data_IF_564420979727
#
_entry.id   IF_564420979727
#
_cell.length_a   1.000
_cell.length_b   1.000
_cell.length_c   1.000
_cell.angle_alpha   90.00
_cell.angle_beta   90.00
_cell.angle_gamma   90.00
#
_symmetry.space_group_name_H-M   'P 1'
#
loop_
_entity.id
_entity.type
_entity.pdbx_description
1 polymer ?
#
# COMPACT_ATOMS: atom_id res chain seq x y z
N UNK A 1 6.65 10.75 32.51
CA UNK A 1 5.03 10.59 32.72
C UNK A 1 4.15 11.57 31.70
N UNK A 2 4.75 12.42 31.38
CA UNK A 2 3.72 13.84 30.41
C UNK A 2 3.76 13.69 28.95
N UNK A 3 4.22 12.93 28.42
CA UNK A 3 4.43 12.60 27.01
C UNK A 3 3.18 11.20 26.68
N UNK A 4 3.01 10.94 27.48
CA UNK A 4 1.84 9.80 27.15
C UNK A 4 0.42 10.43 27.24
N UNK A 5 0.05 11.31 28.01
CA UNK A 5 -0.90 12.24 28.09
C UNK A 5 -1.21 13.45 27.08
N UNK A 6 0.06 13.90 26.22
CA UNK A 6 -0.12 14.41 25.62
C UNK A 6 -0.45 13.87 24.17
N UNK A 7 0.47 12.49 24.03
CA UNK A 7 0.31 12.00 22.79
C UNK A 7 -1.44 11.11 22.64
N UNK A 8 -2.47 11.62 23.93
CA UNK A 8 -3.50 10.83 23.91
C UNK A 8 -4.40 12.09 23.39
N UNK A 9 -4.25 13.09 23.93
CA UNK A 9 -4.55 14.73 23.93
C UNK A 9 -4.29 15.21 21.84
N UNK A 10 -3.21 14.52 21.42
CA UNK A 10 -3.20 14.55 19.75
C UNK A 10 -4.24 13.21 18.84
N UNK A 11 -4.14 12.64 19.67
CA UNK A 11 -4.81 11.52 18.95
C UNK A 11 -6.23 11.42 18.73
N UNK A 12 -6.96 12.15 20.06
CA UNK A 12 -8.43 12.42 19.97
C UNK A 12 -8.46 13.58 19.17
N UNK A 13 -7.72 14.60 19.03
CA UNK A 13 -8.00 15.98 18.46
C UNK A 13 -7.74 15.59 16.70
N UNK A 14 -7.18 14.95 16.66
CA UNK A 14 -6.62 14.18 14.92
C UNK A 14 -7.72 13.36 14.35
N UNK A 15 -8.77 12.79 15.38
CA UNK A 15 -9.85 12.51 15.08
C UNK A 15 -10.95 13.33 15.57
N UNK A 16 -11.13 13.65 16.14
CA UNK A 16 -12.60 14.84 15.65
C UNK A 16 -12.18 16.02 14.42
N UNK A 17 -10.48 16.45 13.75
CA UNK A 17 -10.33 16.91 12.59
C UNK A 17 -11.14 16.19 11.77
N UNK A 18 -10.51 14.71 11.51
CA UNK A 18 -11.09 14.12 10.53
C UNK A 18 -12.59 13.62 10.24
N UNK A 19 -13.52 13.71 11.08
CA UNK A 19 -14.88 13.35 11.58
C UNK A 19 -15.04 14.83 10.95
N UNK A 20 -14.63 15.88 11.27
CA UNK A 20 -14.77 17.42 10.71
C UNK A 20 -15.13 17.60 8.97
N UNK A 21 -13.69 17.03 8.56
CA UNK A 21 -13.34 16.75 7.47
C UNK A 21 -13.79 16.00 6.49
N UNK A 22 -14.17 14.93 7.02
CA UNK A 22 -14.66 14.03 6.12
C UNK A 22 -16.42 14.79 5.98
N UNK A 23 -16.94 15.15 7.20
CA UNK A 23 -18.38 15.74 6.89
C UNK A 23 -18.38 17.32 6.04
N UNK A 24 -17.40 18.26 5.91
CA UNK A 24 -17.38 19.09 5.02
C UNK A 24 -17.09 18.24 3.55
N UNK A 25 -15.94 17.56 3.18
CA UNK A 25 -16.18 17.00 1.66
C UNK A 25 -17.79 16.25 1.48
N UNK A 26 -18.26 15.29 1.95
CA UNK A 26 -19.51 15.18 2.07
C UNK A 26 -20.53 16.06 1.82
N UNK A 27 -20.82 17.28 2.52
CA UNK A 27 -21.51 18.36 2.04
C UNK A 27 -21.05 18.73 1.00
N UNK A 28 -19.91 18.88 0.62
CA UNK A 28 -19.62 19.34 -0.69
C UNK A 28 -20.08 18.59 -1.85
N UNK A 29 -20.05 17.46 -1.78
CA UNK A 29 -20.35 16.14 -2.92
C UNK A 29 -21.93 16.23 -2.76
N UNK A 30 -22.51 16.33 -1.80
CA UNK A 30 -23.92 16.20 -2.04
C UNK A 30 -24.76 17.87 -2.78
N UNK A 31 -23.76 18.84 -3.08
CA UNK A 31 -23.99 19.66 -3.12
C UNK A 31 -23.89 19.61 -4.74
N UNK A 32 -22.86 19.54 -5.25
CA UNK A 32 -22.17 18.94 -6.44
C UNK A 32 -22.71 17.78 -7.39
N UNK A 33 -23.81 16.97 -6.34
CA UNK A 33 -24.66 15.84 -7.20
C UNK A 33 -26.01 16.64 -7.23
N UNK A 34 -26.36 17.60 -6.82
CA UNK A 34 -27.45 18.71 -7.27
C UNK A 34 -27.24 19.29 -8.84
N UNK A 35 -25.93 19.82 -8.70
CA UNK A 35 -25.69 20.12 -9.45
C UNK A 35 -25.48 19.58 -11.00
N UNK A 36 -25.13 18.62 -11.04
CA UNK A 36 -24.72 17.46 -11.83
C UNK A 36 -26.25 17.01 -12.12
N UNK A 37 -27.27 17.08 -11.35
CA UNK A 37 -28.29 17.05 -12.18
C UNK A 37 -29.73 17.91 -13.01
N UNK A 38 -28.91 19.16 -12.23
CA UNK A 38 -29.32 20.20 -12.81
C UNK A 38 -28.24 20.25 -14.86
N UNK A 39 -26.96 20.13 -14.61
CA UNK A 39 -26.17 20.00 -15.80
C UNK A 39 -26.62 18.74 -16.87
N UNK A 40 -27.23 17.72 -16.79
CA UNK A 40 -27.57 16.86 -17.21
C UNK A 40 -28.97 17.39 -17.92
N UNK A 41 -29.52 17.81 -17.20
CA UNK A 41 -31.03 19.08 -17.88
C UNK A 41 -30.53 19.86 -18.85
N UNK A 42 -29.42 20.33 -19.06
CA UNK A 42 -28.97 20.95 -19.82
C UNK A 42 -28.71 20.80 -21.17
N UNK A 43 -27.94 19.27 -20.78
CA UNK A 43 -26.99 17.99 -21.85
C UNK A 43 -28.42 17.96 -22.57
N UNK A 44 -29.13 18.06 -22.26
CA UNK A 44 -30.96 17.28 -23.06
C UNK A 44 -31.55 18.39 -23.58
N UNK A 45 -31.15 19.58 -23.77
CA UNK A 45 -31.55 21.08 -24.33
C UNK A 45 -30.89 21.29 -25.38
N UNK A 46 -29.28 21.14 -24.82
CA UNK A 46 -28.64 21.89 -25.94
C UNK A 46 -28.26 21.38 -27.45
N UNK A 47 -28.12 22.07 -28.43
CA UNK A 47 -27.61 21.72 -29.88
C UNK A 47 -26.96 21.13 -30.30
N UNK A 48 -26.22 20.14 -31.04
CA UNK A 48 -26.02 19.03 -31.42
C UNK A 48 -24.26 19.81 -31.66
N UNK A 49 -24.16 21.08 -31.56
CA UNK A 49 -22.59 21.59 -31.68
C UNK A 49 -22.42 22.03 -30.74
N UNK A 50 -22.40 22.09 -30.09
CA UNK A 50 -22.29 22.82 -28.28
C UNK A 50 -22.09 20.92 -27.28
N UNK A 51 -22.71 20.20 -28.06
CA UNK A 51 -23.09 18.63 -27.20
C UNK A 51 -21.52 18.20 -26.31
N UNK A 52 -20.60 18.56 -27.33
CA UNK A 52 -18.96 17.89 -26.73
C UNK A 52 -18.42 18.42 -25.61
N UNK A 53 -18.51 19.78 -25.84
CA UNK A 53 -17.63 20.70 -24.57
C UNK A 53 -18.65 20.38 -23.11
N UNK A 54 -20.10 20.66 -23.50
CA UNK A 54 -21.14 20.28 -22.63
C UNK A 54 -20.83 19.16 -21.88
N UNK A 55 -20.48 17.80 -22.62
CA UNK A 55 -20.24 16.51 -21.95
C UNK A 55 -19.29 16.48 -21.49
N UNK A 56 -17.83 17.24 -21.66
CA UNK A 56 -16.77 16.83 -21.59
C UNK A 56 -16.90 17.62 -19.86
N UNK A 57 -17.53 18.68 -19.76
CA UNK A 57 -17.39 19.32 -18.80
C UNK A 57 -18.05 18.80 -17.67
N UNK A 58 -19.22 18.35 -17.91
CA UNK A 58 -20.27 16.90 -17.30
C UNK A 58 -19.45 15.86 -16.68
N UNK A 59 -18.84 15.53 -17.64
CA UNK A 59 -17.91 14.38 -17.13
C UNK A 59 -16.57 14.61 -15.83
N UNK A 60 -16.26 16.43 -16.37
CA UNK A 60 -15.37 16.49 -15.61
C UNK A 60 -15.84 16.42 -14.17
N UNK A 61 -16.82 16.92 -14.01
CA UNK A 61 -17.86 17.54 -12.49
C UNK A 61 -17.79 15.95 -11.97
N UNK A 62 -18.39 14.95 -12.92
CA UNK A 62 -18.70 13.82 -12.36
C UNK A 62 -17.19 12.74 -11.89
N UNK A 63 -16.40 12.94 -12.04
CA UNK A 63 -14.83 12.90 -11.64
C UNK A 63 -14.50 13.35 -10.67
N UNK A 64 -14.35 14.49 -10.89
CA UNK A 64 -14.01 14.86 -9.37
C UNK A 64 -14.66 14.73 -8.56
N UNK A 65 -16.50 14.59 -8.85
CA UNK A 65 -16.94 14.26 -7.10
C UNK A 65 -16.36 12.71 -7.02
N UNK A 66 -16.30 12.13 -7.78
CA UNK A 66 -15.92 10.54 -7.41
C UNK A 66 -14.59 10.52 -6.78
N UNK A 67 -13.49 11.39 -7.49
CA UNK A 67 -12.70 11.30 -6.28
C UNK A 67 -12.56 11.97 -5.57
N UNK A 68 -13.83 12.88 -4.81
CA UNK A 68 -14.02 13.46 -3.34
C UNK A 68 -14.77 12.41 -2.54
N UNK A 69 -15.49 11.07 -3.43
CA UNK A 69 -16.25 10.27 -2.70
C UNK A 69 -15.06 9.63 -2.22
N UNK A 70 -13.75 8.68 -2.76
CA UNK A 70 -12.53 8.42 -2.89
C UNK A 70 -12.19 8.99 -1.57
N UNK A 71 -11.48 10.07 -1.73
CA UNK A 71 -10.92 10.74 -0.54
C UNK A 71 -11.63 10.68 0.93
N UNK A 72 -13.28 10.98 1.58
CA UNK A 72 -13.67 10.86 2.49
C UNK A 72 -13.62 9.35 2.65
N UNK A 73 -13.36 8.14 1.52
CA UNK A 73 -13.35 6.55 2.22
C UNK A 73 -12.14 6.38 2.87
N UNK A 74 -11.06 7.19 2.45
CA UNK A 74 -9.74 6.77 2.60
C UNK A 74 -9.33 7.99 3.99
N UNK A 75 -10.15 9.02 4.04
CA UNK A 75 -9.89 9.56 5.49
C UNK A 75 -11.05 8.39 6.47
N UNK A 76 -12.14 8.15 6.26
CA UNK A 76 -12.64 7.52 7.38
C UNK A 76 -11.94 6.15 7.76
N UNK A 77 -11.59 5.18 6.50
CA UNK A 77 -11.28 3.82 6.78
C UNK A 77 -9.96 3.68 7.21
N UNK A 78 -8.69 4.89 7.05
CA UNK A 78 -7.44 4.99 7.72
C UNK A 78 -6.76 3.71 6.99
N UNK A 79 -7.31 3.26 5.44
CA UNK A 79 -6.57 2.61 4.59
C UNK A 79 -4.83 3.23 3.60
N UNK A 80 -4.15 3.17 4.44
CA UNK A 80 -3.13 4.03 4.03
C UNK A 80 -2.26 2.88 2.91
N UNK A 81 -2.84 1.69 3.06
CA UNK A 81 -2.50 0.79 1.69
C UNK A 81 -2.66 0.79 0.50
N UNK A 82 -3.57 1.89 0.37
CA UNK A 82 -4.44 2.23 -1.01
C UNK A 82 -3.85 3.69 -1.71
N UNK A 83 -3.12 4.31 -0.83
CA UNK A 83 -3.02 6.05 -0.89
C UNK A 83 -2.59 6.07 -2.39
N UNK A 84 -1.38 5.44 -3.00
CA UNK A 84 -1.11 5.06 -4.21
C UNK A 84 -1.65 4.87 -5.38
N UNK A 85 -2.67 3.80 -4.91
CA UNK A 85 -4.04 3.55 -5.81
C UNK A 85 -5.00 4.91 -6.00
N UNK A 86 -5.07 5.20 -5.33
CA UNK A 86 -5.91 6.52 -5.36
C UNK A 86 -5.23 7.66 -6.15
N UNK A 87 -4.43 7.78 -5.73
CA UNK A 87 -3.36 8.87 -6.06
C UNK A 87 -3.19 8.06 -7.99
N UNK A 88 -3.08 7.36 -8.52
CA UNK A 88 -3.06 6.41 -9.63
C UNK A 88 -4.26 6.81 -10.87
N UNK A 89 -5.51 6.34 -9.79
CA UNK A 89 -6.87 6.51 -10.49
C UNK A 89 -7.02 7.78 -10.49
N UNK A 90 -6.92 9.15 -9.88
CA UNK A 90 -7.22 10.43 -9.59
C UNK A 90 -6.11 10.53 -11.30
N UNK A 91 -4.90 10.36 -10.70
CA UNK A 91 -4.20 11.10 -12.42
C UNK A 91 -4.90 10.68 -13.45
N UNK A 92 -5.04 9.18 -13.58
CA UNK A 92 -5.21 8.68 -14.64
C UNK A 92 -6.92 9.31 -15.20
N UNK A 93 -7.88 9.39 -14.83
CA UNK A 93 -8.94 10.40 -14.84
C UNK A 93 -8.75 11.76 -15.27
N UNK A 94 -8.13 12.71 -14.33
CA UNK A 94 -8.01 13.99 -14.51
C UNK A 94 -7.22 14.25 -16.07
N UNK A 95 -6.53 12.90 -16.32
CA UNK A 95 -5.55 12.94 -18.00
C UNK A 95 -6.55 12.77 -18.83
N UNK A 96 -7.49 11.86 -18.54
CA UNK A 96 -8.87 11.97 -19.86
C UNK A 96 -9.64 13.02 -19.93
N UNK A 97 -9.33 13.80 -18.79
CA UNK A 97 -10.56 14.68 -19.55
C UNK A 97 -10.14 16.22 -19.17
N UNK A 98 -9.11 16.88 -18.84
CA UNK A 98 -8.08 18.22 -18.57
C UNK A 98 -7.08 17.67 -19.52
N UNK A 99 -6.76 17.09 -19.87
CA UNK A 99 -5.39 16.65 -20.80
C UNK A 99 -6.22 18.23 -22.32
N UNK A 100 -5.49 19.22 -22.31
CA UNK A 100 -5.48 20.51 -23.20
C UNK A 100 -4.55 20.06 -24.46
N UNK A 101 -3.63 19.74 -23.99
CA UNK A 101 -1.98 19.61 -24.65
C UNK A 101 -1.62 18.40 -24.76
N UNK A 102 -0.86 18.02 -25.40
CA UNK A 102 -0.04 16.63 -25.90
C UNK A 102 0.73 16.20 -24.71
N UNK A 103 1.08 17.94 -24.59
CA UNK A 103 2.42 18.22 -23.44
C UNK A 103 1.86 17.61 -22.15
N UNK A 104 0.60 18.05 -21.77
CA UNK A 104 -0.26 17.67 -20.31
C UNK A 104 -0.31 15.97 -20.33
N UNK A 105 -0.38 15.04 -20.92
CA UNK A 105 -0.67 13.96 -21.49
C UNK A 105 0.63 13.62 -20.91
N UNK A 106 1.73 13.94 -21.86
CA UNK A 106 2.85 13.34 -21.62
C UNK A 106 3.53 13.66 -20.56
N UNK A 107 3.10 14.36 -18.96
CA UNK A 107 3.22 14.95 -17.95
C UNK A 107 2.72 13.76 -16.95
N UNK A 108 1.56 13.93 -17.24
CA UNK A 108 0.97 13.13 -16.96
C UNK A 108 0.97 11.27 -16.74
N UNK A 109 1.66 10.89 -17.85
CA UNK A 109 2.35 9.47 -18.16
C UNK A 109 3.31 8.95 -17.01
N UNK A 110 4.23 10.35 -17.07
CA UNK A 110 5.39 10.53 -16.23
C UNK A 110 5.45 10.70 -15.03
N UNK A 111 4.40 10.96 -14.70
CA UNK A 111 3.02 11.02 -13.01
C UNK A 111 2.88 9.71 -12.81
N UNK A 112 2.61 9.05 -13.49
CA UNK A 112 1.40 7.52 -13.44
C UNK A 112 3.10 6.84 -13.25
N UNK A 113 4.41 6.85 -14.42
CA UNK A 113 5.18 6.28 -14.20
C UNK A 113 6.56 6.27 -12.64
N UNK A 114 6.72 7.55 -12.30
CA UNK A 114 6.64 7.99 -10.63
C UNK A 114 6.43 7.05 -9.97
N UNK A 115 5.42 7.24 -9.58
CA UNK A 115 4.16 6.48 -8.76
C UNK A 115 4.45 4.86 -8.99
N UNK A 116 4.47 4.12 -10.00
CA UNK A 116 4.86 3.07 -9.92
C UNK A 116 6.40 2.66 -9.40
N UNK A 117 7.57 3.98 -10.26
CA UNK A 117 8.50 3.76 -9.80
C UNK A 117 8.73 4.24 -7.80
N UNK A 118 8.15 4.75 -7.14
CA UNK A 118 8.12 5.14 -6.11
C UNK A 118 7.59 3.60 -5.57
N UNK A 119 6.45 3.13 -5.80
CA UNK A 119 5.55 1.83 -5.49
C UNK A 119 7.03 0.61 -5.61
N UNK A 120 7.51 0.54 -6.47
CA UNK A 120 8.73 -0.31 -7.04
C UNK A 120 9.74 -0.17 -5.93
N UNK A 121 10.65 1.07 -5.87
CA UNK A 121 11.67 1.27 -5.30
C UNK A 121 11.55 1.73 -4.04
N UNK A 122 10.78 2.25 -2.63
CA UNK A 122 10.87 2.67 -1.98
C UNK A 122 10.27 1.45 -1.35
N UNK A 123 8.63 0.77 -1.63
CA UNK A 123 8.24 -0.88 -0.79
C UNK A 123 8.78 -2.09 -0.48
N UNK A 124 9.64 -2.15 -1.65
CA UNK A 124 10.79 -2.95 -1.44
C UNK A 124 11.56 -2.83 -0.29
N UNK A 125 11.99 -1.51 0.06
CA UNK A 125 12.82 -1.18 1.17
C UNK A 125 12.24 -1.84 2.46
N UNK A 126 10.60 -1.37 2.62
CA UNK A 126 10.31 -0.94 4.18
C UNK A 126 10.13 -3.00 4.32
N UNK A 127 9.58 -3.64 3.32
CA UNK A 127 9.93 -5.10 3.59
C UNK A 127 11.07 -5.81 4.29
N UNK A 128 12.41 -5.05 4.10
CA UNK A 128 13.32 -5.25 4.75
C UNK A 128 13.56 -4.42 6.03
N UNK A 129 13.12 -3.67 6.69
CA UNK A 129 13.59 -2.66 7.79
C UNK A 129 12.15 -2.80 8.74
N UNK A 130 10.91 -3.72 8.29
CA UNK A 130 10.08 -3.53 9.90
C UNK A 130 10.20 -4.70 10.38
N UNK A 131 11.25 -6.02 10.38
CA UNK A 131 11.10 -6.92 11.34
C UNK A 131 12.49 -7.21 11.89
N UNK A 132 12.54 -6.65 12.94
CA UNK A 132 14.07 -6.54 13.72
C UNK A 132 14.69 -8.03 13.18
N UNK A 133 15.10 -8.02 11.90
CA UNK A 133 15.67 -9.59 11.51
C UNK A 133 16.76 -9.56 11.16
N UNK A 134 17.94 -10.47 10.89
CA UNK A 134 19.00 -10.64 10.74
C UNK A 134 19.24 -11.64 9.59
N UNK A 135 19.98 -11.49 8.68
CA UNK A 135 20.38 -12.05 7.33
C UNK A 135 21.62 -13.32 7.74
N UNK A 136 21.05 -14.39 7.95
CA UNK A 136 22.07 -15.18 8.03
C UNK A 136 22.16 -16.12 6.50
N UNK A 137 23.61 -16.87 6.66
CA UNK A 137 23.98 -17.83 6.19
C UNK A 137 22.95 -19.21 6.30
N UNK A 138 22.48 -19.79 5.44
CA UNK A 138 21.46 -21.31 5.71
C UNK A 138 22.35 -21.92 6.62
N UNK A 139 23.93 -22.04 6.83
CA UNK A 139 25.12 -23.17 7.14
C UNK A 139 25.32 -22.37 8.77
N UNK A 140 24.38 -21.15 9.21
CA UNK A 140 24.70 -20.53 10.46
C UNK A 140 23.90 -21.90 11.47
N UNK A 141 24.73 -22.19 12.85
CA UNK A 141 24.35 -22.69 13.49
C UNK A 141 23.13 -22.21 14.34
N UNK A 142 21.89 -22.92 14.92
CA UNK A 142 20.64 -22.78 15.43
C UNK A 142 21.02 -21.33 16.43
N UNK A 143 22.21 -21.83 17.46
CA UNK A 143 22.37 -21.60 18.82
C UNK A 143 23.14 -20.07 18.73
N UNK A 144 24.08 -19.87 17.17
CA UNK A 144 24.30 -18.25 17.22
C UNK A 144 23.26 -17.31 16.72
N UNK A 145 22.32 -18.05 16.32
CA UNK A 145 21.09 -17.36 14.98
C UNK A 145 19.95 -16.93 16.79
N UNK A 146 20.06 -17.55 17.48
CA UNK A 146 19.49 -17.62 18.80
C UNK A 146 20.00 -16.58 19.87
N UNK A 147 20.99 -16.17 19.56
CA UNK A 147 22.11 -15.70 20.55
C UNK A 147 22.10 -14.23 19.82
N UNK A 148 22.05 -13.89 18.49
CA UNK A 148 22.01 -13.47 18.20
C UNK A 148 20.57 -11.97 17.77
N UNK A 149 20.13 -12.81 17.58
CA UNK A 149 18.17 -11.89 17.97
C UNK A 149 17.71 -12.43 19.05
N UNK A 150 17.84 -12.98 19.86
CA UNK A 150 16.67 -13.80 20.79
C UNK A 150 16.03 -14.21 20.58
N UNK A 151 16.13 -14.72 19.40
CA UNK A 151 14.43 -15.85 18.97
C UNK A 151 14.69 -17.45 19.55
N UNK A 152 14.02 -17.98 19.99
CA UNK A 152 14.08 -19.16 20.16
C UNK A 152 13.49 -20.82 19.43
N UNK A 153 15.06 -20.79 18.44
CA UNK A 153 14.74 -21.48 17.79
C UNK A 153 14.95 -23.30 17.82
N UNK A 154 14.20 -24.37 18.47
CA UNK A 154 13.97 -25.45 18.93
C UNK A 154 15.19 -26.21 18.23
N UNK A 155 16.51 -26.44 18.84
CA UNK A 155 17.69 -26.82 18.31
C UNK A 155 17.26 -28.41 17.64
N UNK A 156 16.69 -29.10 18.32
CA UNK A 156 15.88 -30.62 17.75
C UNK A 156 15.45 -30.76 16.71
N UNK A 157 14.83 -29.30 16.09
CA UNK A 157 14.32 -29.71 14.54
C UNK A 157 15.57 -29.67 12.92
N UNK A 158 16.76 -29.43 13.34
CA UNK A 158 18.04 -29.30 12.77
C UNK A 158 19.28 -28.89 13.42
N UNK A 159 20.33 -29.07 12.98
CA UNK A 159 22.02 -28.27 13.96
C UNK A 159 21.84 -26.87 13.17
N UNK A 160 21.32 -26.54 12.10
CA UNK A 160 21.86 -25.54 11.20
C UNK A 160 20.62 -24.82 10.69
N UNK A 161 19.86 -23.40 10.71
CA UNK A 161 18.63 -22.55 9.93
C UNK A 161 18.37 -23.36 8.62
N UNK A 162 19.08 -23.29 7.74
CA UNK A 162 19.02 -24.25 6.45
C UNK A 162 18.22 -25.47 6.88
N UNK A 163 18.76 -26.39 7.62
CA UNK A 163 18.44 -27.52 8.36
C UNK A 163 17.12 -27.66 8.78
N UNK A 164 17.11 -26.75 9.17
CA UNK A 164 15.31 -26.19 10.09
C UNK A 164 14.06 -26.23 9.20
N UNK A 165 14.57 -25.23 7.96
CA UNK A 165 13.74 -24.72 7.18
C UNK A 165 13.68 -25.71 5.81
N UNK A 166 14.59 -27.20 5.74
CA UNK A 166 13.81 -28.33 4.89
C UNK A 166 13.77 -28.60 5.52
N UNK A 167 13.72 -29.08 7.17
CA UNK A 167 12.77 -30.17 7.98
C UNK A 167 10.86 -29.77 8.17
N UNK A 168 10.72 -28.14 8.29
CA UNK A 168 9.80 -27.83 8.19
C UNK A 168 9.31 -27.59 6.77
N UNK A 169 10.08 -27.75 5.57
CA UNK A 169 9.11 -27.95 4.20
C UNK A 169 8.28 -29.15 4.20
N UNK A 170 9.46 -30.39 4.79
CA UNK A 170 8.99 -31.56 4.46
C UNK A 170 7.23 -31.91 5.35
N UNK A 171 7.45 -31.37 6.79
CA UNK A 171 6.19 -31.19 7.90
C UNK A 171 5.20 -30.40 7.29
N UNK A 172 5.23 -29.49 6.74
CA UNK A 172 4.42 -28.84 6.57
C UNK A 172 3.65 -28.77 4.92
N UNK A 173 4.25 -29.45 4.13
CA UNK A 173 4.35 -30.08 2.83
C UNK A 173 4.36 -28.27 1.86
N UNK A 174 4.88 -27.49 2.51
CA UNK A 174 5.55 -26.55 1.52
C UNK A 174 6.28 -26.31 0.77
N UNK A 175 6.52 -25.81 -0.48
CA UNK A 175 8.00 -25.96 -0.98
C UNK A 175 8.74 -24.54 -0.88
N UNK A 176 10.17 -25.08 -0.74
CA UNK A 176 11.21 -24.71 -0.96
C UNK A 176 11.50 -23.45 -1.89
N UNK A 177 11.12 -21.91 -1.84
CA UNK A 177 11.71 -21.02 -3.05
C UNK A 177 12.06 -19.49 -2.49
N UNK A 178 12.47 -19.16 -3.06
CA UNK A 178 13.17 -17.41 -2.53
C UNK A 178 11.75 -16.52 -2.36
N UNK A 179 11.80 -15.97 -1.29
CA UNK A 179 10.61 -15.87 -0.30
C UNK A 179 9.52 -16.13 0.23
N UNK A 180 9.68 -17.68 0.34
CA UNK A 180 9.41 -18.88 1.39
C UNK A 180 9.47 -18.21 2.93
N UNK A 181 8.01 -18.37 3.40
CA UNK A 181 8.24 -18.36 4.60
C UNK A 181 7.63 -19.22 5.75
N UNK A 182 8.61 -19.55 6.98
CA UNK A 182 8.28 -20.19 7.74
C UNK A 182 8.37 -19.81 9.43
N UNK A 183 7.65 -20.20 10.12
CA UNK A 183 7.45 -19.63 11.51
C UNK A 183 7.50 -20.70 12.14
N UNK A 184 8.46 -20.59 13.34
CA UNK A 184 8.90 -21.83 14.60
C UNK A 184 8.70 -21.07 15.33
N UNK A 185 8.21 -21.69 16.65
CA UNK A 185 8.11 -21.20 18.14
C UNK A 185 8.05 -19.75 18.02
N UNK A 186 9.10 -18.72 18.29
CA UNK A 186 8.92 -17.44 18.51
C UNK A 186 9.36 -16.71 16.91
N UNK A 187 9.87 -17.41 16.26
CA UNK A 187 10.94 -17.23 15.03
C UNK A 187 9.80 -17.19 13.89
N UNK A 188 10.60 -16.14 12.75
CA UNK A 188 10.00 -16.33 11.29
C UNK A 188 11.50 -16.01 10.75
N UNK A 189 11.15 -17.27 9.86
CA UNK A 189 12.18 -17.58 8.73
C UNK A 189 12.01 -17.10 7.58
N UNK A 190 12.93 -16.42 6.60
CA UNK A 190 12.20 -16.31 5.68
C UNK A 190 13.39 -16.36 4.46
N UNK A 191 13.46 -17.44 3.40
CA UNK A 191 14.60 -17.40 2.49
C UNK A 191 14.73 -16.36 1.46
N UNK A 192 16.00 -15.81 1.56
CA UNK A 192 16.22 -14.58 0.85
C UNK A 192 17.25 -14.88 -0.59
N UNK A 193 17.72 -15.78 -0.16
CA UNK A 193 18.47 -16.70 -1.70
C UNK A 193 18.77 -17.88 -1.80
N UNK A 194 18.26 -18.56 -2.94
CA UNK A 194 18.65 -19.64 -3.49
C UNK A 194 19.85 -19.63 -4.43
N UNK A 195 21.40 -20.79 -4.18
CA UNK A 195 21.17 -21.09 -5.60
C UNK A 195 21.88 -22.81 -5.85
N UNK A 196 21.10 -22.77 -7.22
CA UNK A 196 21.34 -24.16 -7.54
C UNK A 196 20.42 -25.32 -6.28
N UNK A 197 19.58 -24.71 -6.05
CA UNK A 197 18.50 -25.64 -5.27
C UNK A 197 18.85 -25.91 -3.66
N UNK A 198 19.94 -24.89 -3.12
CA UNK A 198 20.72 -25.04 -1.92
C UNK A 198 20.27 -23.77 -1.68
N UNK A 199 19.69 -23.34 -0.14
CA UNK A 199 19.39 -22.42 0.30
C UNK A 199 21.23 -21.68 0.79
N UNK A 200 21.09 -20.21 0.76
CA UNK A 200 22.45 -19.87 1.02
C UNK A 200 21.89 -19.10 2.09
N UNK A 201 20.78 -17.84 2.17
CA UNK A 201 21.11 -16.63 2.62
C UNK A 201 19.24 -16.65 3.21
N UNK A 202 18.91 -16.93 4.87
CA UNK A 202 17.82 -16.62 5.37
C UNK A 202 17.83 -15.64 6.29
N UNK A 203 16.98 -14.74 6.06
CA UNK A 203 16.57 -13.55 7.20
C UNK A 203 15.41 -14.52 8.21
N UNK A 204 15.96 -14.01 9.33
CA UNK A 204 15.58 -14.58 10.42
C UNK A 204 14.86 -13.38 11.50
N UNK A 205 13.79 -13.21 11.99
CA UNK A 205 12.33 -12.11 12.73
C UNK A 205 12.24 -12.99 13.54
N UNK A 206 11.84 -11.92 14.86
CA UNK A 206 10.65 -12.36 16.01
C UNK A 206 9.28 -12.26 15.18
N UNK A 207 8.57 -13.35 15.09
CA UNK A 207 7.32 -13.79 14.70
C UNK A 207 6.21 -12.14 14.79
#
# INVERSE_FOLDING_TARGET
MKINRFKGRILKLTYYLEILLAAFITLAIIIGMIDLVKYLGLVFHTNTFETYDVFQKFLGHVLLLVVGVELVIMLVLHTTGSVLEVVLYAIARKMLIYSNSMMDFLMGVGAIAAVFAIRKYLFIRETFNERSGQVFSAATPIEEANSAIGVNIPVNLGNTIGGVVAHLSLTTCKPIYEGAEYVVSSARIRVVKMNEGLIEKVLVSHE
#
